data_IF_778882933024
#
_entry.id   IF_778882933024
#
_cell.length_a   1.000
_cell.length_b   1.000
_cell.length_c   1.000
_cell.angle_alpha   90.00
_cell.angle_beta   90.00
_cell.angle_gamma   90.00
#
_symmetry.space_group_name_H-M   'P 1'
#
loop_
_entity.id
_entity.type
_entity.pdbx_description
1 polymer ?
#
# COMPACT_ATOMS: atom_id res chain seq x y z
N UNK A 1 -5.89 19.03 -18.44
CA UNK A 1 -4.20 19.08 -18.14
C UNK A 1 -4.77 17.82 -17.07
N UNK A 2 -5.35 16.68 -17.22
CA UNK A 2 -5.73 15.80 -16.45
C UNK A 2 -4.76 15.82 -15.31
N UNK A 3 -5.71 15.61 -13.85
CA UNK A 3 -5.31 15.70 -12.28
C UNK A 3 -4.43 14.67 -12.52
N UNK A 4 -3.14 13.77 -12.68
CA UNK A 4 -2.55 12.90 -12.44
C UNK A 4 -2.44 12.43 -11.28
N UNK A 5 -3.09 11.64 -10.42
CA UNK A 5 -2.92 10.91 -9.07
C UNK A 5 -2.16 9.81 -8.92
N UNK A 6 -0.90 10.12 -8.51
CA UNK A 6 0.22 8.57 -8.84
C UNK A 6 0.13 8.25 -7.36
N UNK A 7 -0.10 6.69 -7.49
CA UNK A 7 0.21 6.19 -5.82
C UNK A 7 1.49 4.90 -6.16
N UNK A 8 2.56 5.26 -5.18
CA UNK A 8 3.63 4.41 -4.90
C UNK A 8 3.29 3.50 -3.46
N UNK A 9 3.92 2.27 -3.50
CA UNK A 9 3.70 1.24 -2.33
C UNK A 9 5.57 1.28 -2.01
N UNK A 10 5.78 0.93 -0.82
CA UNK A 10 6.73 0.55 -0.46
C UNK A 10 6.78 -0.24 0.49
N UNK A 11 7.36 -1.45 0.87
CA UNK A 11 7.14 -1.90 2.24
C UNK A 11 8.57 -2.29 2.56
N UNK A 12 9.07 -2.33 3.86
CA UNK A 12 10.41 -2.54 4.23
C UNK A 12 10.08 -3.54 5.76
N UNK A 13 11.19 -4.16 5.81
CA UNK A 13 10.93 -5.05 7.06
C UNK A 13 11.21 -4.24 8.46
N UNK A 14 10.57 -4.33 9.43
CA UNK A 14 10.49 -3.04 10.90
C UNK A 14 10.48 -4.62 12.21
N UNK A 15 11.27 -5.12 12.34
CA UNK A 15 11.16 -6.43 13.58
C UNK A 15 9.70 -7.43 12.91
N UNK A 16 8.68 -7.15 13.86
CA UNK A 16 7.63 -8.38 13.75
C UNK A 16 6.82 -7.53 12.63
N UNK A 17 6.43 -6.60 11.95
CA UNK A 17 5.70 -6.29 10.86
C UNK A 17 6.64 -5.72 10.13
N UNK A 18 5.68 -5.64 8.57
CA UNK A 18 6.75 -4.69 7.71
C UNK A 18 5.57 -3.47 7.55
N UNK A 19 6.67 -2.64 7.30
CA UNK A 19 6.23 -1.18 7.46
C UNK A 19 6.05 -1.01 6.03
N UNK A 20 4.28 -0.36 5.96
CA UNK A 20 3.76 -0.09 4.40
C UNK A 20 4.04 1.43 4.31
N UNK A 21 4.89 2.12 3.47
CA UNK A 21 4.78 3.05 3.13
C UNK A 21 4.26 3.76 2.02
N UNK A 22 2.89 4.59 1.97
CA UNK A 22 2.26 4.60 0.75
C UNK A 22 2.27 6.21 0.65
N UNK A 23 3.01 6.22 -0.81
CA UNK A 23 3.32 7.80 -1.42
C UNK A 23 2.59 8.26 -2.44
N UNK A 24 0.91 9.18 -2.36
CA UNK A 24 0.28 9.86 -3.07
C UNK A 24 0.75 11.01 -3.63
N UNK A 25 0.75 11.50 -4.70
CA UNK A 25 1.87 12.18 -5.90
C UNK A 25 0.53 13.11 -6.31
N UNK A 26 -0.08 14.00 -5.37
CA UNK A 26 -0.94 15.58 -6.50
C UNK A 26 -0.94 16.17 -6.89
N UNK A 27 -1.49 17.28 -7.02
CA UNK A 27 -1.36 18.31 -7.53
C UNK A 27 -0.67 19.44 -6.73
N UNK A 28 -0.72 19.62 -5.41
CA UNK A 28 -0.72 20.85 -4.66
C UNK A 28 0.41 20.27 -3.54
N UNK A 29 0.65 19.12 -3.03
CA UNK A 29 1.69 18.43 -2.35
C UNK A 29 1.61 16.64 -2.13
N UNK A 30 3.24 15.96 -1.85
CA UNK A 30 3.05 14.81 -1.90
C UNK A 30 2.35 13.84 -0.76
N UNK A 31 1.59 12.94 -0.07
CA UNK A 31 0.61 12.69 0.56
C UNK A 31 1.64 11.41 1.09
N UNK A 32 1.51 11.18 2.26
CA UNK A 32 1.85 9.88 3.26
C UNK A 32 1.72 9.33 3.61
N UNK A 33 1.24 7.99 3.84
CA UNK A 33 0.66 7.44 4.76
C UNK A 33 1.49 6.75 5.01
N UNK A 34 1.51 5.96 6.43
CA UNK A 34 2.46 5.00 6.69
C UNK A 34 1.76 3.84 7.82
N UNK A 35 1.82 2.80 8.03
CA UNK A 35 1.22 1.71 8.51
C UNK A 35 2.03 0.23 8.67
N UNK A 36 1.92 -0.26 9.61
CA UNK A 36 2.43 -1.35 10.24
C UNK A 36 1.52 -2.55 9.83
N UNK A 37 1.65 -3.42 9.33
CA UNK A 37 1.18 -4.57 9.14
C UNK A 37 1.98 -5.90 9.83
N UNK A 38 1.49 -6.64 11.00
CA UNK A 38 2.37 -7.69 10.90
C UNK A 38 2.07 -8.83 10.30
N UNK A 39 3.28 -9.42 10.41
CA UNK A 39 4.11 -10.67 9.66
C UNK A 39 2.37 -11.81 9.82
N UNK A 40 2.50 -12.00 11.01
CA UNK A 40 2.22 -13.51 11.57
C UNK A 40 0.12 -12.79 11.16
N UNK A 41 -0.07 -11.49 10.69
CA UNK A 41 -1.26 -11.28 10.09
C UNK A 41 -1.03 -11.76 8.62
N UNK A 42 -0.26 -10.87 8.24
CA UNK A 42 -0.11 -10.82 6.42
C UNK A 42 0.25 -12.63 5.99
N UNK A 43 0.72 -13.09 6.68
CA UNK A 43 1.16 -15.39 6.69
C UNK A 43 0.20 -15.46 6.36
N UNK A 44 -0.98 -15.29 8.07
CA UNK A 44 -2.29 -16.16 7.95
C UNK A 44 -3.14 -15.93 6.87
N UNK A 45 -3.35 -14.76 6.03
CA UNK A 45 -3.99 -13.99 5.24
C UNK A 45 -3.74 -14.35 3.83
N UNK A 46 -2.47 -14.22 3.44
CA UNK A 46 -1.64 -14.07 2.64
C UNK A 46 -1.71 -13.22 1.81
N UNK A 47 -0.97 -12.30 0.85
CA UNK A 47 -0.82 -11.12 -0.13
C UNK A 47 -1.87 -10.69 -0.58
N UNK A 48 -2.80 -11.27 -0.94
CA UNK A 48 -4.27 -10.87 -1.62
C UNK A 48 -4.93 -9.66 -0.90
N UNK A 49 -5.19 -10.71 0.60
CA UNK A 49 -6.17 -10.50 1.03
C UNK A 49 -5.30 -9.28 1.92
N UNK A 50 -4.40 -8.85 2.61
CA UNK A 50 -3.51 -7.86 3.04
C UNK A 50 -3.43 -6.86 2.19
N UNK A 51 -3.02 -6.84 1.09
CA UNK A 51 -3.06 -5.46 0.00
C UNK A 51 -4.92 -5.31 -0.17
N UNK A 52 -6.09 -6.31 0.06
CA UNK A 52 -7.36 -5.69 0.05
C UNK A 52 -7.64 -4.78 1.59
N UNK A 53 -6.91 -5.57 2.73
CA UNK A 53 -7.02 -4.90 3.88
C UNK A 53 -6.51 -3.42 3.72
N UNK A 54 -5.56 -3.15 3.58
CA UNK A 54 -4.61 -1.95 3.40
C UNK A 54 -5.41 -1.20 2.51
N UNK A 55 -5.55 -1.76 1.34
CA UNK A 55 -6.43 -0.58 0.10
C UNK A 55 -7.83 -0.16 0.62
N UNK A 56 -8.34 -1.06 1.74
CA UNK A 56 -9.73 -0.40 2.28
C UNK A 56 -8.85 0.52 3.59
N UNK A 57 -8.47 0.71 4.65
CA UNK A 57 -7.61 1.58 5.32
C UNK A 57 -7.50 2.51 4.57
N UNK A 58 -6.54 2.25 3.11
CA UNK A 58 -5.85 3.77 2.43
C UNK A 58 -7.58 4.41 2.04
N UNK A 59 -8.19 3.96 1.76
CA UNK A 59 -9.78 4.46 0.89
C UNK A 59 -10.24 5.04 2.21
N UNK A 60 -10.59 4.81 3.46
CA UNK A 60 -11.28 5.14 4.77
C UNK A 60 -10.23 6.38 4.75
N UNK A 61 -8.86 6.40 4.99
CA UNK A 61 -8.21 7.45 5.39
C UNK A 61 -8.26 8.58 4.49
N UNK A 62 -7.79 8.18 2.96
CA UNK A 62 -7.95 8.99 1.73
C UNK A 62 -9.28 9.00 1.21
N UNK A 63 -9.96 9.27 0.78
CA UNK A 63 -11.35 8.62 0.08
C UNK A 63 -11.33 9.61 -1.27
N UNK A 64 -10.67 10.79 -1.23
CA UNK A 64 -10.24 11.25 -2.69
C UNK A 64 -8.98 11.00 -3.24
N UNK A 65 -7.83 11.05 -2.45
CA UNK A 65 -7.29 10.07 -3.62
C UNK A 65 -7.41 8.74 -3.94
N UNK A 66 -8.26 8.28 -3.24
CA UNK A 66 -8.28 6.12 -3.80
C UNK A 66 -9.83 6.52 -4.77
N UNK A 67 -10.13 7.49 -4.66
CA UNK A 67 -11.66 7.86 -5.80
C UNK A 67 -10.69 8.22 -7.19
N UNK A 68 -9.69 8.60 -6.81
CA UNK A 68 -8.70 9.25 -8.70
C UNK A 68 -7.52 8.25 -8.76
N UNK A 69 -7.37 7.67 -7.87
CA UNK A 69 -6.88 6.16 -7.99
C UNK A 69 -7.26 5.28 -8.66
N UNK A 70 -8.38 5.04 -7.73
CA UNK A 70 -9.54 3.51 -8.47
C UNK A 70 -8.73 2.66 -7.47
N UNK A 71 -9.99 1.80 -6.94
CA UNK A 71 -10.02 0.41 -6.02
C UNK A 71 -8.47 -0.81 -6.67
N UNK A 72 -9.24 -0.80 -7.89
CA UNK A 72 -8.04 -2.18 -8.35
C UNK A 72 -6.80 -1.85 -8.59
N UNK A 73 -6.24 -0.13 -9.08
CA UNK A 73 -5.32 0.44 -9.09
C UNK A 73 -4.51 0.71 -7.65
N UNK A 74 -5.01 0.99 -6.72
CA UNK A 74 -4.52 0.62 -5.41
C UNK A 74 -4.02 -0.35 -4.69
N UNK A 75 -5.05 -1.70 -4.96
CA UNK A 75 -4.72 -2.68 -4.42
C UNK A 75 -3.42 -3.63 -5.41
N UNK A 76 -3.41 -3.29 -6.75
CA UNK A 76 -2.57 -3.68 -7.52
C UNK A 76 -0.91 -3.18 -6.69
N UNK A 77 -1.26 -1.72 -7.05
CA UNK A 77 0.34 -1.41 -6.49
C UNK A 77 1.06 -1.81 -4.89
N UNK A 78 -0.71 -1.95 -3.91
CA UNK A 78 0.09 -2.67 -2.36
C UNK A 78 0.40 -3.84 -2.54
N UNK A 79 0.26 -4.84 -3.66
CA UNK A 79 -0.25 -6.10 -3.93
C UNK A 79 1.56 -6.42 -4.61
N UNK A 80 1.41 -5.73 -5.13
CA UNK A 80 2.82 -5.76 -5.99
C UNK A 80 4.52 -5.73 -4.61
N UNK A 81 4.27 -4.37 -4.11
CA UNK A 81 4.99 -4.16 -2.77
C UNK A 81 5.31 -5.06 -1.79
N UNK A 82 4.12 -5.58 -1.40
CA UNK A 82 3.90 -6.81 -0.58
C UNK A 82 4.66 -7.93 -1.31
N UNK A 83 4.57 -8.33 -2.53
CA UNK A 83 5.15 -9.71 -3.12
C UNK A 83 6.71 -9.35 -3.43
N UNK A 84 6.83 -8.00 -3.57
CA UNK A 84 8.17 -7.85 -4.01
C UNK A 84 9.28 -7.74 -2.55
N UNK A 85 8.66 -7.18 -1.26
CA UNK A 85 9.10 -7.51 -0.21
C UNK A 85 9.43 -8.57 0.38
N UNK A 86 8.51 -9.78 -0.49
CA UNK A 86 7.98 -11.20 0.34
C UNK A 86 9.58 -12.17 -0.54
N UNK A 87 9.87 -11.43 -1.63
CA UNK A 87 10.93 -12.39 -2.79
C UNK A 87 12.08 -11.52 -2.14
N UNK A 88 12.40 -10.53 -2.26
CA UNK A 88 13.82 -10.26 -1.11
C UNK A 88 13.84 -10.92 -0.36
N UNK A 89 12.84 -11.03 1.29
CA UNK A 89 12.85 -11.33 2.35
C UNK A 89 13.91 -12.90 1.70
N UNK A 90 13.37 -13.70 0.96
CA UNK A 90 13.88 -14.86 0.53
C UNK A 90 15.36 -14.98 0.21
N UNK A 91 15.90 -14.11 -0.31
CA UNK A 91 17.32 -14.03 -0.67
C UNK A 91 18.12 -14.64 0.39
#
# INVERSE_FOLDING_TARGET
>A
MGNRYTLRAVAEADGPVVSLVLVTLGHDHPEVWEMDLPYMLWESMGTRAAAQLVARLFRERHPMAARLLGNCHTNRIIANALQQHSTERVR
#
